data_IF_368423204133
#
_entry.id   IF_368423204133
#
_cell.length_a   1.000
_cell.length_b   1.000
_cell.length_c   1.000
_cell.angle_alpha   90.00
_cell.angle_beta   90.00
_cell.angle_gamma   90.00
#
_symmetry.space_group_name_H-M   'P 1'
#
loop_
_entity.id
_entity.type
_entity.pdbx_description
1 polymer ?
#
# COMPACT_ATOMS: atom_id res chain seq x y z
N UNK A 1 5.53 -11.63 -23.99
CA UNK A 1 4.91 -10.68 -23.26
C UNK A 1 4.69 -11.41 -21.60
N UNK A 2 4.68 -10.65 -20.80
CA UNK A 2 4.60 -10.98 -19.38
C UNK A 2 3.00 -11.10 -19.12
N UNK A 3 2.63 -11.78 -18.78
CA UNK A 3 1.47 -12.10 -18.25
C UNK A 3 0.85 -12.15 -17.38
N UNK A 4 -0.33 -11.33 -17.03
CA UNK A 4 -0.72 -11.20 -15.76
C UNK A 4 -0.79 -12.53 -14.91
N UNK A 5 -0.58 -12.60 -13.82
CA UNK A 5 -0.49 -13.75 -12.99
C UNK A 5 -1.70 -13.83 -12.58
N UNK A 6 -1.87 -15.28 -12.34
CA UNK A 6 -3.26 -15.88 -11.82
C UNK A 6 -3.70 -16.14 -9.97
N UNK A 7 -4.48 -15.61 -9.85
CA UNK A 7 -4.93 -15.71 -7.94
C UNK A 7 -5.05 -16.98 -7.36
N UNK A 8 -5.52 -17.79 -8.16
CA UNK A 8 -5.35 -19.35 -7.56
C UNK A 8 -4.07 -19.83 -7.46
N UNK A 9 -3.37 -19.62 -8.56
CA UNK A 9 -1.68 -20.01 -8.78
C UNK A 9 -0.98 -19.03 -7.44
N UNK A 10 -1.12 -17.90 -7.60
CA UNK A 10 -0.22 -16.81 -6.63
C UNK A 10 -0.11 -16.64 -5.55
N UNK A 11 -2.05 -16.87 -5.14
CA UNK A 11 -1.93 -16.34 -3.56
C UNK A 11 -3.01 -17.01 -2.72
N UNK A 12 -3.32 -17.22 -1.24
CA UNK A 12 -4.35 -18.31 -0.57
C UNK A 12 -4.97 -16.75 0.02
N UNK A 13 -6.63 -17.40 0.23
CA UNK A 13 -7.43 -16.42 0.80
C UNK A 13 -7.16 -16.76 2.43
N UNK A 14 -6.71 -16.40 3.40
CA UNK A 14 -6.08 -16.39 4.65
C UNK A 14 -6.87 -16.09 5.63
N UNK A 15 -8.55 -15.66 5.46
CA UNK A 15 -9.89 -15.24 6.37
C UNK A 15 -10.71 -14.51 5.51
N UNK A 16 -11.76 -14.69 6.56
CA UNK A 16 -12.93 -14.03 5.90
C UNK A 16 -14.10 -14.74 5.97
N UNK A 17 -14.46 -15.71 6.18
CA UNK A 17 -15.20 -17.00 6.18
C UNK A 17 -16.38 -16.79 4.32
N UNK A 18 -15.08 -16.88 3.06
CA UNK A 18 -16.30 -16.66 2.31
C UNK A 18 -16.40 -15.30 1.85
N UNK A 19 -16.19 -14.17 1.98
CA UNK A 19 -15.98 -12.99 2.16
C UNK A 19 -14.75 -12.74 1.38
N UNK A 20 -13.33 -13.51 1.01
CA UNK A 20 -12.91 -13.39 -0.32
C UNK A 20 -13.25 -14.36 -1.05
N UNK A 21 -13.10 -13.82 -2.53
CA UNK A 21 -13.27 -14.59 -3.27
C UNK A 21 -12.62 -14.38 -4.64
N UNK A 22 -12.17 -15.50 -5.16
CA UNK A 22 -11.49 -15.52 -6.53
C UNK A 22 -12.19 -16.26 -8.07
N UNK A 23 -12.48 -14.96 -9.00
CA UNK A 23 -13.54 -15.02 -10.01
C UNK A 23 -12.79 -15.41 -11.36
N UNK A 24 -13.56 -15.45 -12.42
CA UNK A 24 -13.26 -15.06 -13.97
C UNK A 24 -11.60 -16.36 -14.29
N UNK A 25 -11.98 -17.42 -13.49
CA UNK A 25 -10.72 -18.22 -13.29
C UNK A 25 -9.54 -17.81 -13.14
N UNK A 26 -9.32 -16.98 -12.23
CA UNK A 26 -8.18 -16.29 -11.27
C UNK A 26 -7.55 -14.96 -11.54
N UNK A 27 -8.62 -14.27 -12.72
CA UNK A 27 -8.22 -13.02 -13.04
C UNK A 27 -8.60 -12.06 -12.26
N UNK A 28 -9.43 -12.14 -11.37
CA UNK A 28 -10.32 -11.19 -10.75
C UNK A 28 -10.41 -11.59 -8.64
N UNK A 29 -10.07 -11.09 -7.75
CA UNK A 29 -10.10 -11.78 -6.38
C UNK A 29 -10.78 -10.40 -5.77
N UNK A 30 -11.59 -10.89 -4.97
CA UNK A 30 -12.39 -9.11 -4.32
C UNK A 30 -12.47 -9.79 -2.53
N UNK A 31 -12.15 -8.83 -1.99
CA UNK A 31 -12.53 -8.99 -0.60
C UNK A 31 -13.73 -7.93 -0.10
N UNK A 32 -14.77 -8.51 0.76
CA UNK A 32 -15.97 -7.70 1.23
C UNK A 32 -15.68 -8.12 2.82
N UNK A 33 -15.94 -6.88 3.38
CA UNK A 33 -16.60 -6.28 4.72
C UNK A 33 -17.98 -6.33 5.01
N UNK A 34 -18.26 -6.92 6.15
CA UNK A 34 -19.40 -6.32 6.92
C UNK A 34 -19.40 -6.50 8.66
N UNK A 35 -20.42 -6.59 9.24
CA UNK A 35 -20.25 -6.11 9.88
C UNK A 35 -19.37 -7.46 11.38
N UNK A 36 -19.72 -8.47 10.68
CA UNK A 36 -19.45 -10.13 11.21
C UNK A 36 -17.75 -9.71 10.75
N UNK A 37 -17.10 -9.68 9.84
CA UNK A 37 -16.10 -10.29 9.48
C UNK A 37 -15.28 -9.03 8.56
N UNK A 38 -14.25 -8.60 8.22
CA UNK A 38 -13.78 -8.37 7.03
C UNK A 38 -12.99 -10.12 5.80
N UNK A 39 -12.00 -9.30 5.43
CA UNK A 39 -11.11 -10.57 4.42
C UNK A 39 -9.91 -10.24 3.98
N UNK A 40 -9.07 -11.10 3.69
CA UNK A 40 -7.66 -10.53 3.68
C UNK A 40 -7.25 -12.31 2.60
N UNK A 41 -6.02 -11.98 1.75
CA UNK A 41 -5.37 -12.87 1.76
C UNK A 41 -4.03 -12.68 1.50
N UNK A 42 -2.81 -13.80 1.41
CA UNK A 42 -1.65 -13.78 0.89
C UNK A 42 -0.92 -14.27 -0.21
N UNK A 43 0.42 -14.00 -0.17
CA UNK A 43 1.08 -14.38 -1.84
C UNK A 43 1.32 -16.18 -1.12
N UNK A 44 1.40 -16.92 -1.98
CA UNK A 44 2.06 -18.51 -1.83
C UNK A 44 3.53 -18.11 -2.11
N UNK A 45 3.99 -17.30 -2.78
CA UNK A 45 5.47 -17.18 -2.50
C UNK A 45 5.93 -16.11 -1.41
N UNK A 46 7.10 -15.85 -1.13
CA UNK A 46 8.09 -14.81 -0.72
C UNK A 46 8.76 -14.23 -1.29
N UNK A 47 9.05 -12.93 -1.62
CA UNK A 47 9.80 -11.57 -1.70
C UNK A 47 11.18 -11.49 -1.48
N UNK A 48 12.39 -11.36 -1.80
CA UNK A 48 13.46 -10.27 -1.54
C UNK A 48 13.57 -9.93 -2.41
N UNK A 49 13.32 -8.42 -2.26
CA UNK A 49 13.00 -7.39 -3.55
C UNK A 49 12.17 -7.94 -4.35
N UNK A 50 11.71 -7.12 -5.28
CA UNK A 50 11.24 -7.07 -6.77
C UNK A 50 10.53 -5.33 -7.30
N UNK A 51 10.18 -5.80 -8.29
CA UNK A 51 9.02 -4.70 -9.09
C UNK A 51 7.71 -5.61 -8.93
N UNK A 52 6.48 -5.24 -8.15
CA UNK A 52 5.15 -5.73 -7.99
C UNK A 52 4.27 -4.81 -8.07
N UNK A 53 3.41 -5.23 -9.32
CA UNK A 53 2.11 -4.60 -9.75
C UNK A 53 0.85 -5.00 -9.30
N UNK A 54 0.08 -4.64 -8.52
CA UNK A 54 -1.49 -5.02 -8.71
C UNK A 54 -2.17 -3.95 -8.85
N UNK A 55 -2.85 -4.44 -9.88
CA UNK A 55 -4.62 -3.40 -9.74
C UNK A 55 -5.80 -3.17 -8.56
N UNK A 56 -5.78 -2.22 -8.68
CA UNK A 56 -6.89 -2.41 -7.32
C UNK A 56 -8.14 -1.37 -7.96
N UNK A 57 -9.28 -1.67 -7.64
CA UNK A 57 -10.22 -0.98 -7.28
C UNK A 57 -11.56 -0.98 -5.99
N UNK A 58 -11.21 0.40 -5.24
CA UNK A 58 -11.48 0.83 -4.14
C UNK A 58 -13.25 0.94 -3.90
N UNK A 59 -13.47 0.62 -2.73
CA UNK A 59 -15.14 0.64 -1.99
C UNK A 59 -15.29 1.71 -2.77
N UNK A 60 -16.72 1.42 -3.26
CA UNK A 60 -17.21 2.87 -3.90
C UNK A 60 -18.22 3.20 -2.70
N UNK A 61 -18.93 4.92 -3.12
CA UNK A 61 -19.79 5.75 -2.36
C UNK A 61 -19.44 5.70 -0.83
N UNK A 62 -20.04 5.50 0.39
CA UNK A 62 -19.71 5.81 1.39
C UNK A 62 -18.66 4.62 1.86
N UNK A 63 -17.71 4.82 1.95
CA UNK A 63 -16.47 3.67 2.91
C UNK A 63 -15.77 3.97 3.90
N UNK A 64 -16.27 5.31 4.88
CA UNK A 64 -15.71 5.58 6.03
C UNK A 64 -15.91 4.82 6.95
N UNK A 65 -14.45 4.90 7.82
CA UNK A 65 -14.26 3.95 8.60
C UNK A 65 -13.20 2.73 7.89
N UNK A 66 -13.53 1.87 6.89
CA UNK A 66 -12.95 1.05 5.96
C UNK A 66 -11.32 1.61 5.86
N UNK A 67 -10.59 0.18 5.66
CA UNK A 67 -9.44 0.44 5.07
C UNK A 67 -9.04 -1.05 4.38
N UNK A 68 -8.74 -0.45 3.20
CA UNK A 68 -8.13 -1.32 2.15
C UNK A 68 -6.59 -1.56 2.23
N UNK A 69 -5.75 -2.35 2.84
CA UNK A 69 -4.70 -2.55 2.59
C UNK A 69 -3.72 -3.68 1.50
N UNK A 70 -2.79 -3.24 0.93
CA UNK A 70 -1.72 -3.62 0.08
C UNK A 70 0.03 -3.76 0.63
N UNK A 71 0.08 -4.46 1.00
CA UNK A 71 1.54 -4.73 1.62
C UNK A 71 2.23 -5.81 1.44
N UNK A 72 4.03 -5.77 2.18
CA UNK A 72 4.65 -6.81 1.88
C UNK A 72 4.95 -6.97 3.48
N UNK A 73 4.58 -7.69 3.85
CA UNK A 73 5.60 -7.87 5.18
C UNK A 73 6.55 -9.33 5.35
N UNK A 74 7.32 -9.19 6.15
CA UNK A 74 8.43 -10.15 6.34
C UNK A 74 7.44 -10.95 8.06
N UNK A 75 7.90 -12.26 8.97
CA UNK A 75 7.55 -12.55 9.61
C UNK A 75 8.58 -12.32 10.99
N UNK A 76 7.79 -12.83 12.33
CA UNK A 76 8.83 -12.55 13.14
C UNK A 76 8.29 -11.51 13.43
N UNK A 77 9.09 -10.85 14.74
CA UNK A 77 8.86 -9.99 15.90
C UNK A 77 9.30 -8.93 15.46
N UNK A 78 10.35 -8.62 14.35
CA UNK A 78 11.08 -7.50 14.25
C UNK A 78 10.70 -7.38 12.82
N UNK A 79 9.87 -7.67 12.07
CA UNK A 79 9.35 -7.58 11.20
C UNK A 79 10.09 -6.55 10.07
N UNK A 80 10.05 -6.86 8.48
CA UNK A 80 10.45 -5.33 7.97
C UNK A 80 8.77 -5.58 7.34
N UNK A 81 8.53 -4.10 6.90
CA UNK A 81 6.66 -4.24 5.72
C UNK A 81 6.82 -2.47 5.26
N UNK A 82 6.65 -2.86 3.94
CA UNK A 82 6.16 -1.82 2.95
C UNK A 82 4.29 -1.31 2.59
N UNK A 83 3.91 -0.88 3.17
CA UNK A 83 2.43 -0.34 3.12
C UNK A 83 2.36 0.79 2.26
N UNK A 84 0.84 -0.12 1.21
CA UNK A 84 -0.03 0.97 0.97
C UNK A 84 -1.83 0.66 1.95
N UNK A 85 -1.80 1.71 2.23
CA UNK A 85 -3.65 1.59 3.28
C UNK A 85 -4.31 2.74 2.25
N UNK A 86 -5.71 2.26 2.09
CA UNK A 86 -6.64 3.12 1.69
C UNK A 86 -7.73 3.31 2.28
N UNK A 87 -7.41 4.53 2.94
CA UNK A 87 -8.40 4.89 4.27
C UNK A 87 -9.35 5.65 3.31
N UNK A 88 -10.64 4.78 3.38
CA UNK A 88 -12.32 5.05 2.91
C UNK A 88 -12.65 6.59 3.71
N UNK A 89 -13.84 6.99 2.97
CA UNK A 89 -14.39 8.31 3.26
C UNK A 89 -15.90 8.45 3.26
N UNK A 90 -16.83 9.25 3.32
CA UNK A 90 -18.22 9.04 3.15
C UNK A 90 -17.79 10.13 1.35
N UNK A 91 -19.04 9.23 0.91
CA UNK A 91 -19.76 9.58 -0.54
C UNK A 91 -18.96 10.91 -0.49
N UNK A 92 -18.65 11.07 -1.53
CA UNK A 92 -18.08 12.52 -2.32
C UNK A 92 -16.53 13.31 -1.88
N UNK A 93 -16.46 12.67 -0.69
CA UNK A 93 -15.06 13.63 -0.37
C UNK A 93 -13.52 12.20 -0.59
N UNK A 94 -12.55 12.77 -0.73
CA UNK A 94 -11.82 11.75 -1.45
C UNK A 94 -11.13 10.83 -0.55
N UNK A 95 -10.76 9.64 -1.06
CA UNK A 95 -9.95 8.53 -0.31
C UNK A 95 -8.49 9.18 0.29
N UNK A 96 -7.92 8.92 1.62
CA UNK A 96 -6.91 8.86 1.87
C UNK A 96 -5.88 7.52 1.33
N UNK A 97 -4.46 7.61 0.42
CA UNK A 97 -3.41 6.94 0.28
C UNK A 97 -2.52 7.01 1.31
N UNK A 98 -1.87 6.72 2.22
CA UNK A 98 -1.52 5.44 3.32
C UNK A 98 -0.03 5.23 3.31
N UNK A 99 0.93 5.52 2.89
CA UNK A 99 2.26 4.67 3.01
C UNK A 99 2.81 4.45 4.22
N UNK A 100 3.56 3.69 4.79
CA UNK A 100 4.83 3.24 5.79
C UNK A 100 5.75 2.64 5.34
N UNK A 101 6.77 2.60 5.98
CA UNK A 101 7.69 1.31 5.92
C UNK A 101 8.27 0.97 7.56
N UNK A 102 7.84 -0.14 7.53
CA UNK A 102 8.90 -1.06 8.34
C UNK A 102 10.16 -1.25 8.49
N UNK A 103 11.01 -1.27 9.19
CA UNK A 103 12.53 -2.16 9.41
C UNK A 103 13.16 -2.26 10.21
N UNK A 104 12.90 -3.60 10.54
CA UNK A 104 13.19 -4.36 11.70
C UNK A 104 12.34 -4.15 12.76
N UNK A 105 11.21 -3.87 12.85
CA UNK A 105 10.35 -3.73 13.57
C UNK A 105 10.15 -1.83 13.87
N UNK A 106 10.76 -1.44 13.25
CA UNK A 106 10.48 0.40 13.70
C UNK A 106 9.95 0.47 12.40
N UNK A 107 8.33 1.38 12.46
CA UNK A 107 7.59 1.88 11.50
C UNK A 107 8.04 3.42 11.75
N UNK A 108 6.86 4.56 12.29
CA UNK A 108 6.25 5.92 12.39
C UNK A 108 6.83 6.51 11.14
N UNK A 109 6.51 5.85 9.81
CA UNK A 109 7.06 6.93 8.89
C UNK A 109 5.84 6.75 7.51
N UNK A 110 5.00 7.38 8.06
CA UNK A 110 3.66 7.66 7.79
C UNK A 110 3.65 8.63 6.66
N UNK A 111 3.24 8.53 5.30
CA UNK A 111 2.89 9.72 4.52
C UNK A 111 1.71 9.33 3.79
N UNK A 112 1.00 10.87 3.57
CA UNK A 112 -0.62 10.32 3.39
C UNK A 112 -0.69 11.36 1.96
N UNK A 113 -1.89 10.74 0.74
CA UNK A 113 -1.79 11.45 0.00
C UNK A 113 -3.26 11.53 -0.51
N UNK A 114 -3.66 12.50 -1.08
CA UNK A 114 -5.21 12.52 -1.81
C UNK A 114 -4.66 12.24 -3.69
N UNK A 115 -5.56 11.10 -4.27
CA UNK A 115 -4.90 10.65 -5.34
C UNK A 115 -6.00 12.35 -6.70
N UNK A 116 -5.01 11.90 -7.91
CA UNK A 116 -5.68 12.42 -8.46
C UNK A 116 -7.15 12.46 -9.14
N UNK A 117 -7.35 11.21 -9.09
CA UNK A 117 -8.25 10.51 -9.50
C UNK A 117 -9.56 10.02 -8.79
N UNK A 118 -10.72 9.46 -8.66
CA UNK A 118 -11.31 8.68 -7.61
C UNK A 118 -11.54 7.33 -8.12
N UNK A 119 -10.37 7.10 -6.73
CA UNK A 119 -9.96 5.13 -7.05
C UNK A 119 -10.80 4.25 -7.02
N UNK A 120 -12.57 4.41 -6.47
CA UNK A 120 -13.44 3.52 -6.92
C UNK A 120 -14.14 2.96 -8.18
N UNK A 121 -13.68 4.02 -8.65
CA UNK A 121 -14.69 4.29 -10.27
C UNK A 121 -13.81 3.15 -11.28
N UNK A 122 -12.82 3.28 -11.05
CA UNK A 122 -11.57 2.42 -12.40
C UNK A 122 -10.48 1.71 -11.69
N UNK A 123 -9.83 0.46 -12.24
CA UNK A 123 -8.65 0.29 -11.47
C UNK A 123 -7.28 0.74 -11.71
N UNK A 124 -6.90 0.84 -10.53
CA UNK A 124 -5.62 1.45 -11.17
C UNK A 124 -4.70 0.95 -10.32
N UNK A 125 -3.18 1.07 -11.26
CA UNK A 125 -2.27 0.15 -10.53
C UNK A 125 -1.19 0.58 -9.80
N UNK A 126 -1.20 0.03 -8.55
CA UNK A 126 -0.56 0.36 -7.20
C UNK A 126 1.30 -0.39 -7.18
N UNK A 127 2.14 -0.21 -7.60
CA UNK A 127 3.90 -0.39 -7.68
C UNK A 127 4.63 -0.19 -6.36
N UNK A 128 4.61 -1.26 -5.94
CA UNK A 128 6.37 -1.41 -5.78
C UNK A 128 7.45 -1.57 -5.99
N UNK A 129 8.41 -0.72 -6.39
CA UNK A 129 9.71 -1.34 -6.90
C UNK A 129 10.64 -1.39 -5.56
N UNK A 130 11.13 -2.69 -4.84
CA UNK A 130 11.98 -2.56 -3.90
C UNK A 130 13.37 -3.57 -4.34
N UNK A 131 14.49 -2.59 -4.25
CA UNK A 131 15.50 -3.08 -4.56
C UNK A 131 16.96 -2.98 -3.10
N UNK A 132 17.95 -3.26 -3.46
CA UNK A 132 18.85 -2.97 -2.28
C UNK A 132 19.02 -1.40 -2.36
N UNK A 133 18.98 -0.63 -3.29
CA UNK A 133 19.07 0.91 -3.17
C UNK A 133 17.92 1.70 -2.51
N UNK A 134 17.01 1.27 -2.53
CA UNK A 134 15.35 1.81 -2.69
C UNK A 134 14.08 0.79 -2.44
N UNK A 135 13.07 1.70 -1.84
CA UNK A 135 11.91 1.64 -2.13
C UNK A 135 10.92 2.92 -2.58
N UNK A 136 10.16 2.50 -3.62
CA UNK A 136 10.04 3.75 -4.86
C UNK A 136 8.06 3.03 -4.85
N UNK A 137 7.32 3.44 -4.19
CA UNK A 137 5.70 2.95 -3.92
C UNK A 137 5.71 4.36 -5.69
N UNK A 138 4.73 3.70 -6.13
CA UNK A 138 3.91 4.12 -7.56
C UNK A 138 2.40 4.01 -8.02
N UNK A 139 1.69 4.85 -8.65
CA UNK A 139 0.17 4.83 -8.87
C UNK A 139 0.02 5.25 -10.00
N UNK A 140 -0.25 4.12 -10.97
CA UNK A 140 -0.52 4.25 -12.32
C UNK A 140 1.37 4.83 -13.19
N UNK A 141 1.98 4.11 -12.25
CA UNK A 141 3.82 4.93 -12.95
C UNK A 141 4.31 5.94 -12.79
N UNK A 142 3.32 6.50 -12.02
CA UNK A 142 4.05 7.93 -11.31
C UNK A 142 4.01 7.61 -9.67
N UNK A 143 5.51 7.87 -9.34
CA UNK A 143 6.06 7.70 -7.97
C UNK A 143 5.33 8.46 -6.92
N UNK A 144 4.62 8.29 -6.19
CA UNK A 144 4.51 9.30 -5.10
C UNK A 144 5.59 9.26 -3.74
N UNK A 145 5.99 8.45 -3.07
CA UNK A 145 7.08 7.91 -2.90
C UNK A 145 8.45 7.37 -2.96
N UNK A 146 9.63 7.78 -2.36
CA UNK A 146 11.04 6.79 -2.54
C UNK A 146 11.49 6.37 -1.02
N UNK A 147 11.74 5.83 -0.25
CA UNK A 147 12.43 5.69 0.37
C UNK A 147 13.98 4.96 0.27
N UNK A 148 14.95 5.96 0.70
CA UNK A 148 16.61 5.36 0.21
C UNK A 148 17.14 4.38 1.24
N UNK A 149 17.87 3.46 0.83
CA UNK A 149 18.98 2.49 1.67
C UNK A 149 19.75 3.82 1.99
N UNK A 150 19.60 3.77 3.37
CA UNK A 150 20.09 5.08 4.16
C UNK A 150 21.19 4.35 5.37
N UNK A 151 21.26 2.98 4.92
CA UNK A 151 22.37 1.95 6.59
C UNK A 151 23.02 2.99 6.29
N UNK A 152 23.94 3.88 5.71
CA UNK A 152 25.37 4.18 5.79
C UNK A 152 25.45 5.50 6.88
N UNK A 153 24.14 6.01 7.21
CA UNK A 153 24.10 7.11 8.28
C UNK A 153 22.92 6.17 9.48
N UNK A 154 22.44 5.03 9.60
CA UNK A 154 22.38 4.32 10.61
C UNK A 154 20.84 4.16 10.67
N UNK A 155 20.14 4.38 9.20
CA UNK A 155 19.00 3.80 9.03
C UNK A 155 18.64 2.87 8.22
N UNK A 156 17.93 1.75 9.14
CA UNK A 156 17.44 0.56 8.75
C UNK A 156 16.94 0.28 7.52
N UNK A 157 17.09 -0.86 6.67
CA UNK A 157 16.92 -0.69 5.20
C UNK A 157 16.05 -2.28 4.99
N UNK A 158 14.53 -2.59 4.49
CA UNK A 158 14.51 -3.83 4.37
C UNK A 158 15.41 -4.70 3.30
N UNK A 159 15.88 -5.25 3.61
CA UNK A 159 16.84 -5.84 2.76
C UNK A 159 17.02 -7.41 2.91
N UNK A 160 17.27 -7.58 4.29
CA UNK A 160 17.41 -9.42 4.83
C UNK A 160 16.61 -10.19 5.13
N UNK A 161 15.11 -9.88 5.01
CA UNK A 161 13.82 -10.52 5.23
C UNK A 161 13.27 -10.86 4.05
N UNK A 162 12.61 -12.10 3.70
CA UNK A 162 12.11 -12.21 2.89
C UNK A 162 10.34 -11.36 3.10
N UNK A 163 9.52 -11.26 2.62
CA UNK A 163 8.48 -10.72 2.47
C UNK A 163 7.45 -11.60 1.64
N UNK A 164 6.13 -11.92 2.47
CA UNK A 164 4.75 -11.95 1.22
C UNK A 164 4.38 -10.92 1.01
N UNK A 165 3.26 -10.88 0.06
CA UNK A 165 2.34 -9.69 -0.24
C UNK A 165 1.11 -9.58 0.38
N UNK A 166 0.52 -9.20 0.82
CA UNK A 166 -0.58 -9.27 1.74
C UNK A 166 -1.99 -8.01 0.76
N UNK A 167 -2.92 -8.39 0.97
CA UNK A 167 -4.07 -7.48 1.21
C UNK A 167 -5.15 -8.29 2.10
N UNK A 168 -5.79 -6.87 2.78
CA UNK A 168 -6.98 -6.82 3.78
C UNK A 168 -8.13 -5.62 3.39
N UNK A 169 -9.19 -5.86 3.75
CA UNK A 169 -10.26 -4.98 3.69
C UNK A 169 -10.52 -4.86 5.41
N UNK A 170 -10.57 -4.49 6.37
CA UNK A 170 -11.24 -4.41 7.08
C UNK A 170 -11.51 -3.12 7.98
N UNK A 171 -12.46 -3.25 9.43
CA UNK A 171 -12.97 -1.81 9.70
C UNK A 171 -11.47 -0.82 10.52
N UNK A 172 -11.01 0.20 10.91
CA UNK A 172 -10.70 0.81 11.23
C UNK A 172 -11.03 2.01 11.76
N UNK A 173 -12.18 2.36 12.58
CA UNK A 173 -13.40 3.34 12.99
C UNK A 173 -12.57 3.90 14.01
N UNK A 174 -11.45 3.43 14.70
CA UNK A 174 -10.57 4.35 15.64
C UNK A 174 -9.67 5.62 14.58
N UNK A 175 -9.37 5.25 13.67
CA UNK A 175 -8.71 6.44 13.05
C UNK A 175 -8.79 6.35 11.60
N UNK A 176 -9.04 5.76 10.49
CA UNK A 176 -9.55 5.87 9.38
C UNK A 176 -9.84 6.85 8.81
N UNK A 177 -11.15 7.36 9.20
CA UNK A 177 -11.84 8.58 8.21
C UNK A 177 -11.76 9.61 9.81
N UNK A 178 -11.45 10.87 8.99
CA UNK A 178 -10.83 11.90 9.83
C UNK A 178 -10.62 12.05 11.61
N UNK A 179 -9.56 11.20 11.34
CA UNK A 179 -8.73 10.25 12.52
C UNK A 179 -9.31 9.84 13.78
N UNK A 180 -10.09 9.20 12.90
CA UNK A 180 -11.68 8.07 13.51
C UNK A 180 -13.06 9.03 14.15
N UNK A 181 -13.48 10.13 13.67
CA UNK A 181 -14.54 10.82 13.99
C UNK A 181 -15.12 10.61 13.27
N UNK A 182 -15.19 10.14 11.76
CA UNK A 182 -16.29 9.10 11.35
C UNK A 182 -16.45 7.69 11.31
N UNK A 183 -17.42 6.84 11.17
CA UNK A 183 -17.47 5.60 11.72
C UNK A 183 -18.11 5.14 10.91
N UNK A 184 -17.92 3.73 10.50
CA UNK A 184 -18.71 2.89 9.86
C UNK A 184 -20.03 3.04 9.56
N UNK A 185 -20.73 3.34 8.93
CA UNK A 185 -22.05 2.50 8.32
C UNK A 185 -22.30 1.61 7.80
N UNK A 186 -22.92 0.25 8.77
CA UNK A 186 -22.80 -0.87 8.52
C UNK A 186 -24.07 -1.02 7.88
N UNK A 187 -24.67 -0.09 8.05
CA UNK A 187 -26.06 -0.09 6.77
C UNK A 187 -25.65 -0.31 5.23
N UNK A 188 -24.42 -0.14 4.73
CA UNK A 188 -24.04 0.20 3.38
C UNK A 188 -23.37 -0.99 3.17
N UNK A 189 -23.15 -1.95 4.49
CA UNK A 189 -22.55 -3.20 3.77
C UNK A 189 -23.29 -3.67 2.70
N UNK A 190 -22.62 -5.07 2.07
CA UNK A 190 -20.64 -4.88 2.20
C UNK A 190 -20.23 -4.32 0.98
N UNK A 191 -18.85 -3.61 2.03
CA UNK A 191 -17.84 -2.65 1.47
C UNK A 191 -17.22 -3.81 0.37
N UNK A 192 -16.75 -3.62 -0.77
CA UNK A 192 -15.82 -4.65 -1.66
C UNK A 192 -14.96 -3.99 -2.45
N UNK A 193 -13.62 -4.35 -2.04
CA UNK A 193 -12.37 -4.03 -2.77
C UNK A 193 -12.24 -4.84 -3.73
N UNK A 194 -11.68 -4.77 -4.80
CA UNK A 194 -11.37 -5.60 -5.68
C UNK A 194 -10.34 -5.58 -6.44
N UNK A 195 -9.06 -6.77 -6.88
CA UNK A 195 -8.41 -6.70 -7.02
C UNK A 195 -7.90 -7.52 -8.48
N UNK A 196 -7.13 -7.12 -9.78
CA UNK A 196 -6.53 -7.77 -10.65
C UNK A 196 -5.24 -7.93 -11.21
N UNK A 197 -4.92 -8.15 -12.01
CA UNK A 197 -3.72 -7.75 -13.38
C UNK A 197 -2.31 -8.08 -12.31
N UNK A 198 -1.86 -9.16 -11.69
CA UNK A 198 -1.18 -8.82 -10.44
C UNK A 198 -0.08 -9.29 -11.38
N UNK A 199 1.09 -8.99 -11.16
CA UNK A 199 2.25 -9.09 -11.53
C UNK A 199 3.74 -8.67 -10.75
N UNK A 200 4.77 -9.52 -11.15
CA UNK A 200 6.20 -9.99 -10.63
C UNK A 200 7.00 -9.77 -11.73
N UNK A 201 7.81 -8.77 -11.63
CA UNK A 201 8.82 -8.58 -12.93
C UNK A 201 9.84 -9.59 -12.74
N UNK A 202 9.89 -10.56 -13.93
CA UNK A 202 11.02 -11.70 -14.37
C UNK A 202 12.05 -10.82 -14.73
N UNK A 203 12.08 -9.66 -15.49
CA UNK A 203 13.37 -9.09 -15.92
C UNK A 203 14.70 -9.02 -15.70
N UNK A 204 14.22 -8.93 -14.12
CA UNK A 204 15.44 -8.40 -13.16
C UNK A 204 16.20 -6.91 -13.74
N UNK A 205 15.78 -6.45 -14.19
CA UNK A 205 15.54 -5.22 -14.60
C UNK A 205 15.79 -3.83 -13.58
N UNK A 206 14.42 -4.05 -12.53
CA UNK A 206 14.12 -3.42 -11.58
C UNK A 206 15.15 -3.06 -10.83
N UNK A 207 16.36 -4.52 -10.57
CA UNK A 207 17.42 -4.60 -9.01
C UNK A 207 18.06 -3.20 -9.18
N UNK A 208 18.41 -2.56 -10.89
CA UNK A 208 19.01 -1.80 -10.79
C UNK A 208 18.45 -0.56 -11.21
N UNK A 209 17.12 -0.50 -11.25
CA UNK A 209 16.63 0.84 -11.65
C UNK A 209 16.69 1.94 -10.60
N UNK A 210 16.46 3.10 -11.09
CA UNK A 210 16.86 4.70 -10.43
C UNK A 210 15.88 5.35 -10.78
N UNK A 211 15.90 6.17 -10.18
CA UNK A 211 15.03 7.19 -9.95
C UNK A 211 15.38 8.30 -11.30
N UNK A 212 15.20 8.51 -12.16
CA UNK A 212 14.99 9.02 -13.72
C UNK A 212 14.48 10.85 -13.48
N UNK A 213 15.35 11.62 -13.99
CA UNK A 213 15.02 12.85 -14.13
C UNK A 213 13.52 13.18 -13.77
N UNK A 214 12.51 12.30 -14.82
CA UNK A 214 10.86 12.60 -15.14
C UNK A 214 9.89 12.24 -13.80
N UNK A 215 10.58 10.93 -13.56
CA UNK A 215 9.74 10.43 -12.26
C UNK A 215 10.23 11.22 -10.90
N UNK A 216 11.72 12.24 -10.83
CA UNK A 216 11.94 12.86 -9.74
C UNK A 216 10.96 14.26 -9.33
N UNK A 217 10.86 14.52 -11.06
CA UNK A 217 9.93 15.65 -11.24
C UNK A 217 8.23 15.53 -10.95
N UNK A 218 7.72 14.11 -11.19
CA UNK A 218 6.75 13.90 -10.95
C UNK A 218 6.34 13.96 -9.36
N UNK A 219 7.32 13.29 -8.72
CA UNK A 219 7.36 12.83 -7.11
C UNK A 219 7.06 14.02 -6.66
N UNK A 220 7.97 14.79 -7.34
CA UNK A 220 7.92 16.63 -6.75
C UNK A 220 6.56 17.15 -6.91
N UNK A 221 6.15 17.10 -8.26
CA UNK A 221 4.51 17.15 -8.41
C UNK A 221 3.62 16.87 -7.31
N UNK A 222 3.79 15.46 -7.32
CA UNK A 222 2.70 14.85 -6.21
C UNK A 222 2.65 15.19 -4.77
N UNK A 223 4.38 15.46 -4.42
CA UNK A 223 4.73 16.09 -3.31
C UNK A 223 3.91 17.40 -2.82
N UNK A 224 4.01 18.55 -3.44
CA UNK A 224 3.45 19.58 -3.77
C UNK A 224 2.20 19.75 -3.95
N UNK A 225 0.84 19.13 -4.71
CA UNK A 225 -0.35 18.67 -4.82
C UNK A 225 -1.26 18.26 -4.03
N UNK A 226 -0.77 17.03 -3.87
CA UNK A 226 -1.52 15.68 -2.88
C UNK A 226 -1.06 15.36 -1.90
N UNK A 227 0.25 15.52 -1.40
CA UNK A 227 0.57 15.17 0.34
C UNK A 227 -0.15 16.27 1.06
N UNK A 228 -0.78 15.16 2.11
CA UNK A 228 -1.70 15.79 3.28
C UNK A 228 -1.51 15.52 4.45
N UNK A 229 -0.03 14.66 4.93
CA UNK A 229 0.80 14.55 6.06
C UNK A 229 2.12 13.61 5.40
N UNK A 230 3.16 14.53 6.14
CA UNK A 230 4.08 13.93 5.87
C UNK A 230 5.00 13.76 7.38
N UNK A 231 5.43 12.47 8.18
CA UNK A 231 6.35 12.35 9.16
C UNK A 231 7.48 13.27 9.17
N UNK A 232 8.13 13.17 8.19
CA UNK A 232 9.43 14.07 8.23
C UNK A 232 9.11 15.88 8.37
N UNK A 233 7.98 16.06 8.52
CA UNK A 233 7.63 17.53 9.10
C UNK A 233 6.81 17.27 10.06
N UNK A 234 6.23 16.97 10.72
CA UNK A 234 5.47 16.52 11.83
C UNK A 234 6.17 16.89 13.12
N UNK A 235 6.27 17.94 13.84
CA UNK A 235 7.49 18.48 14.77
C UNK A 235 6.19 17.99 15.94
N UNK A 236 5.45 17.66 16.21
CA UNK A 236 4.37 17.58 17.55
C UNK A 236 4.95 15.72 17.43
N UNK A 237 4.88 14.88 16.54
CA UNK A 237 5.33 13.86 16.68
C UNK A 237 6.89 13.44 16.97
N UNK A 238 7.17 14.47 16.14
CA UNK A 238 9.15 14.78 16.50
C UNK A 238 9.79 15.83 17.09
N UNK A 239 9.29 16.32 18.29
CA UNK A 239 9.90 17.24 19.28
C UNK A 239 11.52 17.32 19.10
N UNK A 240 11.89 16.07 19.44
CA UNK A 240 13.16 16.10 19.70
C UNK A 240 14.37 16.09 18.32
N UNK A 241 13.66 15.90 17.24
CA UNK A 241 14.32 16.38 15.81
C UNK A 241 13.89 14.92 14.81
N UNK A 242 13.93 15.78 13.82
CA UNK A 242 13.29 14.68 12.75
C UNK A 242 14.12 12.87 12.51
N UNK A 243 13.80 11.83 12.03
CA UNK A 243 14.25 10.93 11.45
C UNK A 243 15.30 11.06 10.38
N UNK A 244 16.54 10.59 10.93
CA UNK A 244 17.73 10.68 9.84
C UNK A 244 17.43 10.93 8.13
N UNK A 245 17.07 9.91 7.83
CA UNK A 245 16.51 9.50 6.61
C UNK A 245 15.81 11.18 5.82
N UNK A 246 14.93 11.76 7.02
CA UNK A 246 14.44 13.15 6.23
C UNK A 246 15.13 14.39 5.94
N UNK A 247 16.54 14.05 5.94
CA UNK A 247 17.51 15.00 5.91
C UNK A 247 18.24 14.85 4.58
N UNK A 248 17.83 13.96 3.88
CA UNK A 248 18.48 13.61 2.65
C UNK A 248 17.31 13.53 1.84
N UNK A 249 16.67 14.64 1.10
CA UNK A 249 15.91 14.93 0.15
C UNK A 249 16.42 15.12 -1.81
#
# INVERSE_FOLDING_TARGET
AVSAGNFNEEFDITWGDGRGKIFNNGQLLTLNLDRYSGSGFQSKKQHLFGKIDMQLKLVPRNSAGTVTAYYLRSQGPTWDEIDFEFLGNLSGHPYTVHTNVYSQGKGDREQQFHLWFDPAVNFHTYSVLWNPQRIVFSVDGIPIREFKNLEAIGVPFPKNQPMRIYSSLWNADDWATRGGLIKTDWSQAPFTASYRNFKVDGSRAWLLQQMDSTNQRRLYWVRKNHMIYNYCTDTKRFPQGFPKECAVH
#
